data_IF_381948872574
#
_entry.id   IF_381948872574
#
_cell.length_a   1.000
_cell.length_b   1.000
_cell.length_c   1.000
_cell.angle_alpha   90.00
_cell.angle_beta   90.00
_cell.angle_gamma   90.00
#
_symmetry.space_group_name_H-M   'P 1'
#
loop_
_entity.id
_entity.type
_entity.pdbx_description
1 polymer ?
#
# COMPACT_ATOMS: atom_id res chain seq x y z
N UNK A 1 5.20 -5.33 -23.06
CA UNK A 1 4.04 -5.34 -22.14
C UNK A 1 4.17 -3.86 -20.93
N UNK A 2 3.67 -3.14 -20.94
CA UNK A 2 3.61 -1.91 -20.41
C UNK A 2 2.96 -2.62 -18.48
N UNK A 3 4.19 -1.96 -17.77
CA UNK A 3 3.82 -2.82 -16.21
C UNK A 3 3.15 -1.16 -15.57
N UNK A 4 2.42 -0.47 -16.08
CA UNK A 4 1.52 0.79 -15.82
C UNK A 4 0.71 0.08 -14.95
N UNK A 5 0.63 1.03 -13.67
CA UNK A 5 -0.36 0.75 -12.79
C UNK A 5 -1.21 1.72 -12.13
N UNK A 6 -2.32 2.02 -12.72
CA UNK A 6 -3.13 3.68 -12.29
C UNK A 6 -4.01 3.50 -11.40
N UNK A 7 -4.15 2.82 -10.45
CA UNK A 7 -4.61 2.55 -9.41
C UNK A 7 -4.10 3.08 -7.78
N UNK A 8 -4.76 3.00 -7.03
CA UNK A 8 -4.24 3.73 -5.55
C UNK A 8 -3.29 4.27 -5.46
N UNK A 9 -2.20 4.24 -4.63
CA UNK A 9 -0.88 5.09 -4.82
C UNK A 9 -0.45 5.26 -5.95
N UNK A 10 -0.87 4.31 -7.21
CA UNK A 10 0.08 4.79 -8.18
C UNK A 10 -0.23 5.89 -8.69
N UNK A 11 -1.77 6.49 -8.41
CA UNK A 11 -1.81 7.62 -9.31
C UNK A 11 -1.20 8.91 -8.73
N UNK A 12 -0.58 8.65 -7.40
CA UNK A 12 -0.08 9.80 -6.70
C UNK A 12 1.82 9.74 -7.09
N UNK A 13 2.15 9.02 -8.21
CA UNK A 13 3.47 9.12 -8.47
C UNK A 13 3.97 8.29 -7.24
N UNK A 14 3.76 7.54 -7.22
CA UNK A 14 4.39 6.80 -5.46
C UNK A 14 4.23 5.28 -5.99
N UNK A 15 5.50 4.35 -6.33
CA UNK A 15 5.28 3.21 -6.20
C UNK A 15 5.12 2.16 -4.57
N UNK A 16 4.24 1.52 -4.75
CA UNK A 16 3.11 1.12 -3.51
C UNK A 16 3.57 -0.70 -3.44
N UNK A 17 4.84 -0.34 -3.01
CA UNK A 17 5.60 -1.94 -2.54
C UNK A 17 4.80 -2.60 -1.96
N UNK A 18 4.15 -2.16 -0.59
CA UNK A 18 3.16 -2.96 -0.45
C UNK A 18 2.54 -3.89 -1.07
N UNK A 19 1.62 -3.27 -1.90
CA UNK A 19 1.00 -3.67 -2.83
C UNK A 19 1.65 -4.87 -3.69
N UNK A 20 2.76 -4.58 -4.07
CA UNK A 20 3.52 -5.59 -4.94
C UNK A 20 3.84 -6.86 -3.80
N UNK A 21 4.42 -6.83 -2.94
CA UNK A 21 4.12 -7.68 -1.89
C UNK A 21 3.07 -8.31 -1.67
N UNK A 22 1.78 -7.51 -1.27
CA UNK A 22 0.82 -8.57 -1.00
C UNK A 22 0.70 -8.17 0.74
N UNK A 23 1.13 -7.38 1.42
CA UNK A 23 1.62 -7.14 2.77
C UNK A 23 0.73 -5.77 3.13
N UNK A 24 0.16 -5.82 4.05
CA UNK A 24 -0.19 -4.75 4.92
C UNK A 24 0.82 -3.54 4.97
N UNK A 25 0.28 -2.39 5.15
CA UNK A 25 1.30 -1.47 5.19
C UNK A 25 2.02 -1.14 6.13
N UNK A 26 1.74 -1.97 7.51
CA UNK A 26 2.10 -1.59 8.87
C UNK A 26 3.18 -2.70 8.63
N UNK A 27 3.23 -3.87 8.01
CA UNK A 27 3.60 -5.43 7.94
C UNK A 27 5.22 -5.14 8.78
N UNK A 28 5.82 -6.04 9.39
CA UNK A 28 7.47 -6.02 9.70
C UNK A 28 8.07 -6.73 8.92
N UNK A 29 9.12 -6.43 9.18
CA UNK A 29 10.38 -7.07 8.53
C UNK A 29 10.14 -8.75 7.91
N UNK A 30 9.95 -9.19 9.02
CA UNK A 30 9.64 -10.73 9.05
C UNK A 30 8.31 -11.15 8.27
N UNK A 31 7.87 -10.24 8.11
CA UNK A 31 6.38 -10.68 7.23
C UNK A 31 6.72 -10.11 5.90
N UNK A 32 7.36 -9.27 5.53
CA UNK A 32 7.86 -8.87 4.26
C UNK A 32 8.74 -9.91 3.75
N UNK A 33 9.49 -10.25 4.55
CA UNK A 33 10.59 -11.38 4.30
C UNK A 33 9.93 -12.58 3.83
N UNK A 34 9.18 -13.11 4.45
CA UNK A 34 8.43 -14.66 4.31
C UNK A 34 7.29 -14.40 2.76
N UNK A 35 7.02 -13.17 2.47
CA UNK A 35 6.19 -12.80 1.82
C UNK A 35 6.93 -12.88 0.42
N UNK A 36 8.18 -12.11 0.76
CA UNK A 36 8.94 -12.18 -0.72
C UNK A 36 9.61 -13.28 -1.13
N UNK A 37 10.02 -14.15 -0.10
CA UNK A 37 10.46 -15.37 -0.41
C UNK A 37 9.36 -16.24 -1.11
N UNK A 38 8.47 -16.45 -0.91
CA UNK A 38 6.83 -16.70 -1.47
C UNK A 38 6.93 -16.58 -2.53
N UNK A 39 6.80 -15.39 -3.07
CA UNK A 39 6.50 -14.94 -4.27
C UNK A 39 7.75 -15.15 -5.18
N UNK A 40 9.08 -15.26 -4.18
CA UNK A 40 10.59 -15.38 -5.94
C UNK A 40 10.45 -16.93 -6.02
N UNK A 41 9.86 -17.76 -5.25
CA UNK A 41 9.42 -19.09 -5.48
C UNK A 41 8.93 -19.18 -6.94
N UNK A 42 7.60 -18.80 -5.98
CA UNK A 42 6.48 -18.98 -7.33
C UNK A 42 6.75 -18.37 -8.81
N UNK A 43 7.66 -17.40 -9.18
CA UNK A 43 7.89 -16.36 -10.11
C UNK A 43 9.23 -17.08 -10.29
N UNK A 44 10.41 -17.92 -9.82
CA UNK A 44 11.52 -18.45 -10.42
C UNK A 44 11.09 -19.40 -11.50
N UNK A 45 12.13 -18.89 -12.57
CA UNK A 45 11.92 -19.93 -14.04
C UNK A 45 12.25 -21.46 -13.43
N UNK A 46 12.32 -22.36 -12.96
CA UNK A 46 12.13 -23.48 -12.54
C UNK A 46 10.70 -24.18 -12.15
N UNK A 47 10.03 -22.69 -11.46
CA UNK A 47 8.83 -23.15 -11.23
C UNK A 47 7.58 -22.41 -12.21
N UNK A 48 8.12 -22.15 -13.21
CA UNK A 48 7.32 -21.77 -14.30
C UNK A 48 7.67 -22.69 -15.43
N UNK A 49 8.41 -23.51 -15.11
CA UNK A 49 8.76 -24.44 -16.63
C UNK A 49 7.51 -24.65 -17.37
N UNK A 50 6.54 -25.43 -16.81
CA UNK A 50 5.58 -25.75 -17.71
C UNK A 50 4.55 -25.15 -17.60
N UNK A 51 4.51 -23.68 -17.46
CA UNK A 51 3.57 -22.28 -17.75
C UNK A 51 4.16 -21.93 -19.36
N UNK A 52 2.91 -21.08 -19.95
CA UNK A 52 3.18 -20.91 -21.41
C UNK A 52 4.34 -19.53 -21.14
N UNK A 53 4.71 -19.48 -22.38
CA UNK A 53 5.84 -19.07 -23.09
C UNK A 53 5.60 -17.23 -22.76
N UNK A 54 4.73 -16.47 -22.47
CA UNK A 54 3.49 -15.42 -21.97
C UNK A 54 3.77 -15.40 -20.55
N UNK A 55 3.98 -16.19 -20.05
CA UNK A 55 3.67 -16.33 -18.68
C UNK A 55 4.83 -16.51 -18.14
N UNK A 56 5.94 -17.32 -18.23
CA UNK A 56 7.08 -17.47 -18.44
C UNK A 56 7.93 -16.09 -18.63
N UNK A 57 7.41 -14.99 -19.27
CA UNK A 57 8.25 -13.89 -19.39
C UNK A 57 7.85 -13.08 -18.33
N UNK A 58 6.03 -12.83 -18.14
CA UNK A 58 5.97 -12.24 -17.15
C UNK A 58 6.04 -12.54 -15.91
N UNK A 59 6.30 -13.56 -15.24
CA UNK A 59 7.22 -14.10 -14.34
C UNK A 59 8.63 -13.28 -14.04
N UNK A 60 9.42 -13.34 -14.99
CA UNK A 60 10.60 -12.63 -15.15
C UNK A 60 10.84 -11.27 -14.77
N UNK A 61 10.13 -10.36 -15.81
CA UNK A 61 9.49 -9.39 -15.25
C UNK A 61 8.57 -9.22 -14.53
N UNK A 62 7.95 -9.48 -13.19
CA UNK A 62 7.34 -9.09 -12.28
C UNK A 62 8.49 -9.24 -11.16
N UNK A 63 8.96 -10.55 -11.23
CA UNK A 63 10.42 -10.87 -10.06
C UNK A 63 11.72 -9.63 -10.57
N UNK A 64 11.78 -8.85 -11.60
CA UNK A 64 12.89 -7.91 -12.57
C UNK A 64 12.51 -6.69 -11.56
N UNK A 65 11.18 -6.09 -12.43
CA UNK A 65 10.58 -4.75 -12.33
C UNK A 65 9.92 -4.13 -10.96
N UNK A 66 9.32 -5.40 -10.27
CA UNK A 66 8.02 -5.24 -9.10
C UNK A 66 8.53 -6.04 -8.23
N UNK A 67 8.93 -7.18 -7.68
CA UNK A 67 9.08 -7.69 -6.63
C UNK A 67 10.41 -7.84 -6.33
N UNK A 68 11.90 -7.44 -6.59
CA UNK A 68 13.00 -7.30 -6.46
C UNK A 68 12.97 -5.94 -5.82
N UNK A 69 12.70 -4.69 -6.50
CA UNK A 69 12.56 -3.70 -6.18
C UNK A 69 11.93 -3.13 -4.72
N UNK A 70 10.85 -3.78 -4.50
CA UNK A 70 10.47 -4.11 -3.53
C UNK A 70 10.58 -4.23 -1.93
N UNK A 71 11.22 -5.47 -2.44
CA UNK A 71 11.78 -6.09 -1.74
C UNK A 71 13.20 -5.39 -0.87
N UNK A 72 14.04 -4.40 -1.84
CA UNK A 72 15.28 -4.10 -1.52
C UNK A 72 14.89 -2.97 -1.25
N UNK A 73 13.86 -2.58 -1.21
CA UNK A 73 13.56 -0.91 -0.83
C UNK A 73 12.65 -1.24 0.61
N UNK A 74 12.30 -2.56 0.77
CA UNK A 74 11.23 -2.49 2.44
C UNK A 74 12.21 -3.53 3.38
N UNK A 75 13.11 -4.21 3.05
CA UNK A 75 14.07 -5.11 3.96
C UNK A 75 15.10 -4.22 4.25
N UNK A 76 15.54 -3.05 3.75
CA UNK A 76 16.42 -2.31 4.49
C UNK A 76 15.78 -1.70 5.57
N UNK A 77 16.15 -1.77 7.21
CA UNK A 77 15.68 -0.70 7.91
C UNK A 77 15.48 1.03 7.94
N UNK A 78 16.96 1.20 7.19
CA UNK A 78 16.48 2.62 6.87
C UNK A 78 15.78 3.14 5.90
N UNK A 79 16.03 2.27 4.88
CA UNK A 79 15.05 2.70 3.50
C UNK A 79 13.36 2.42 3.82
N UNK A 80 13.52 1.54 4.73
CA UNK A 80 11.99 1.15 5.16
C UNK A 80 11.17 2.16 5.61
N UNK A 81 11.85 3.14 6.79
CA UNK A 81 11.55 4.17 7.47
C UNK A 81 11.33 5.18 6.82
N UNK A 82 12.41 5.62 6.08
CA UNK A 82 11.98 6.58 4.93
C UNK A 82 10.69 6.50 4.28
N UNK A 83 10.79 5.17 3.72
CA UNK A 83 9.67 5.14 2.98
C UNK A 83 7.97 5.11 3.58
N UNK A 84 8.34 4.66 4.69
CA UNK A 84 7.44 4.66 5.49
C UNK A 84 6.70 6.13 5.67
N UNK A 85 7.55 6.82 6.08
CA UNK A 85 6.88 8.12 6.40
C UNK A 85 6.91 8.90 4.80
N UNK A 86 7.23 8.40 3.77
CA UNK A 86 6.75 8.99 2.36
C UNK A 86 5.51 8.68 2.05
N UNK A 87 4.89 7.32 2.81
CA UNK A 87 3.77 6.62 2.47
C UNK A 87 2.77 6.98 3.62
N UNK A 88 3.19 7.40 4.41
CA UNK A 88 2.29 8.93 5.61
C UNK A 88 1.49 9.81 4.70
N UNK A 89 2.69 10.56 4.32
CA UNK A 89 2.64 11.71 3.96
C UNK A 89 1.33 11.80 2.50
N UNK A 90 1.91 10.44 2.09
CA UNK A 90 0.86 10.48 0.90
C UNK A 90 -0.75 10.20 0.94
N UNK A 91 -0.78 9.30 2.33
CA UNK A 91 -1.82 9.26 3.08
C UNK A 91 -2.29 10.78 3.14
N UNK A 92 -1.87 11.54 4.21
CA UNK A 92 -2.56 12.83 4.52
C UNK A 92 -3.09 13.53 2.97
N UNK A 93 -2.34 13.56 2.37
CA UNK A 93 -2.30 14.48 1.34
C UNK A 93 -3.70 13.64 0.45
N UNK A 94 -3.99 12.56 0.83
CA UNK A 94 -4.89 11.88 -0.18
C UNK A 94 -6.33 12.29 0.36
N UNK A 95 -6.36 12.33 2.03
CA UNK A 95 -7.55 12.68 2.99
C UNK A 95 -7.48 14.19 2.58
N UNK A 96 -6.77 14.70 2.10
CA UNK A 96 -6.96 16.35 2.29
C UNK A 96 -8.04 16.35 0.97
N UNK A 97 -7.49 16.19 -0.64
CA UNK A 97 -7.97 15.80 -1.56
C UNK A 97 -9.39 15.55 -1.43
N UNK A 98 -9.72 14.59 -0.91
CA UNK A 98 -11.16 13.84 -0.94
C UNK A 98 -11.67 12.90 -1.98
N UNK A 99 -10.84 13.21 -3.40
CA UNK A 99 -11.67 13.18 -4.40
C UNK A 99 -10.99 11.89 -5.23
N UNK A 100 -10.16 10.82 -4.20
CA UNK A 100 -9.54 9.88 -5.46
C UNK A 100 -10.51 8.71 -5.73
N UNK A 101 -10.12 8.57 -6.78
CA UNK A 101 -11.25 7.74 -7.92
C UNK A 101 -10.63 5.76 -7.02
N UNK A 102 -11.41 5.73 -6.60
CA UNK A 102 -11.53 4.30 -5.81
C UNK A 102 -12.30 3.02 -6.33
N UNK A 103 -12.33 2.00 -6.15
CA UNK A 103 -12.67 0.74 -6.95
C UNK A 103 -13.54 -0.22 -5.64
N UNK A 104 -14.27 -0.76 -5.74
CA UNK A 104 -15.62 -1.30 -4.89
C UNK A 104 -14.95 -1.36 -3.68
N UNK A 105 -13.74 -2.66 -3.51
CA UNK A 105 -13.03 -2.86 -1.75
C UNK A 105 -12.51 -1.39 -1.72
N UNK A 106 -12.11 -0.73 -1.85
CA UNK A 106 -11.86 1.06 -1.40
C UNK A 106 -12.64 1.74 -1.03
N UNK A 107 -13.96 1.56 -1.70
CA UNK A 107 -15.06 2.31 -1.84
C UNK A 107 -15.55 2.19 -0.26
N UNK A 108 -15.79 0.43 0.05
CA UNK A 108 -16.38 -0.13 1.03
C UNK A 108 -15.28 0.29 2.41
N UNK A 109 -14.38 -0.08 1.86
CA UNK A 109 -13.33 0.37 3.70
C UNK A 109 -13.77 2.38 4.10
N UNK A 110 -13.78 3.33 3.53
CA UNK A 110 -13.95 4.01 3.82
C UNK A 110 -15.22 4.76 4.74
N UNK A 111 -16.27 3.32 4.68
CA UNK A 111 -17.12 3.37 4.87
C UNK A 111 -17.44 2.20 6.41
N UNK A 112 -16.53 1.34 6.10
CA UNK A 112 -16.58 0.31 7.18
C UNK A 112 -17.04 0.13 8.39
N UNK A 113 -17.64 0.02 9.50
CA UNK A 113 -17.89 -0.29 10.54
C UNK A 113 -16.10 -0.36 11.59
N UNK A 114 -15.40 -1.81 11.03
CA UNK A 114 -14.21 -1.94 11.68
C UNK A 114 -13.14 -1.56 10.27
N UNK A 115 -12.97 -0.67 10.18
CA UNK A 115 -11.95 -0.35 8.88
C UNK A 115 -10.48 -1.61 9.06
N UNK A 116 -9.86 -1.92 9.84
CA UNK A 116 -8.97 -2.83 10.28
C UNK A 116 -9.03 -3.98 9.86
N UNK A 117 -10.27 -4.76 10.50
CA UNK A 117 -10.74 -5.86 10.20
C UNK A 117 -11.01 -5.98 8.57
N UNK A 118 -11.82 -5.25 7.77
CA UNK A 118 -12.25 -5.20 6.82
C UNK A 118 -10.64 -5.32 5.76
N UNK A 119 -9.78 -4.63 6.08
CA UNK A 119 -8.71 -4.41 5.30
C UNK A 119 -7.51 -5.56 5.37
N UNK A 120 -7.59 -6.18 6.36
CA UNK A 120 -6.99 -7.76 6.47
C UNK A 120 -7.11 -8.43 6.01
N UNK A 121 -8.46 -8.82 6.19
CA UNK A 121 -9.15 -9.53 5.58
C UNK A 121 -9.38 -9.55 4.04
N UNK A 122 -9.83 -7.79 3.53
CA UNK A 122 -9.38 -8.16 2.22
C UNK A 122 -8.25 -8.18 1.61
N UNK A 123 -6.87 -7.66 1.96
CA UNK A 123 -6.07 -7.91 1.75
C UNK A 123 -5.87 -9.24 1.87
N UNK A 124 -5.58 -10.72 2.67
CA UNK A 124 -5.32 -11.61 2.78
C UNK A 124 -6.54 -12.39 1.47
N UNK A 125 -7.50 -12.19 1.15
CA UNK A 125 -7.79 -12.83 0.03
C UNK A 125 -7.65 -12.45 -1.18
N UNK A 126 -7.08 -11.08 -0.96
CA UNK A 126 -6.27 -10.75 -2.59
C UNK A 126 -5.15 -11.43 -2.82
N UNK A 127 -4.20 -11.50 -1.89
CA UNK A 127 -2.66 -11.57 -1.80
C UNK A 127 -2.66 -13.13 -2.00
N UNK A 128 -3.63 -13.83 -1.28
CA UNK A 128 -3.41 -15.11 -1.72
C UNK A 128 -3.99 -15.65 -2.88
N UNK A 129 -4.75 -14.68 -4.22
CA UNK A 129 -4.25 -15.22 -5.39
C UNK A 129 -3.44 -13.94 -6.14
N UNK A 130 -2.71 -13.37 -5.83
CA UNK A 130 -2.30 -12.42 -6.54
C UNK A 130 -1.30 -12.64 -7.50
N UNK A 131 -0.63 -13.44 -7.29
CA UNK A 131 0.26 -14.39 -8.41
C UNK A 131 -0.60 -15.96 -9.09
N UNK A 132 -1.45 -15.89 -8.65
CA UNK A 132 -1.81 -17.49 -8.81
C UNK A 132 -2.04 -17.45 -10.78
N UNK A 133 -2.29 -16.32 -11.24
CA UNK A 133 -2.44 -16.05 -12.80
C UNK A 133 -1.91 -14.77 -12.80
N UNK A 134 -1.48 -15.03 -14.36
CA UNK A 134 -0.03 -13.92 -13.85
C UNK A 134 -0.35 -12.83 -14.61
N UNK A 135 -1.55 -13.10 -15.82
CA UNK A 135 -2.37 -11.75 -16.43
C UNK A 135 -3.43 -11.40 -15.78
N UNK A 136 -3.47 -11.67 -14.41
CA UNK A 136 -4.54 -10.78 -13.54
C UNK A 136 -3.60 -10.28 -12.92
N UNK A 137 -2.30 -10.59 -12.21
CA UNK A 137 -0.98 -9.94 -10.99
C UNK A 137 -1.09 -8.20 -11.38
N UNK A 138 -1.23 -7.33 -12.00
CA UNK A 138 -1.30 -6.42 -12.04
C UNK A 138 -2.49 -5.69 -11.43
N UNK A 139 -3.87 -6.12 -12.02
CA UNK A 139 -4.64 -5.98 -11.55
C UNK A 139 -5.48 -6.12 -9.94
N UNK A 140 -4.44 -7.02 -9.26
CA UNK A 140 -4.44 -7.75 -8.09
C UNK A 140 -4.04 -6.63 -7.44
N UNK A 141 -2.83 -6.21 -7.80
CA UNK A 141 -1.53 -5.23 -7.09
C UNK A 141 -2.69 -3.92 -6.75
N UNK A 142 -3.42 -3.54 -8.01
CA UNK A 142 -4.02 -2.24 -8.10
C UNK A 142 -5.01 -2.04 -7.11
N UNK A 143 -6.12 -2.80 -7.29
CA UNK A 143 -6.98 -3.78 -6.13
C UNK A 143 -6.50 -3.51 -4.44
N UNK A 144 -5.05 -3.98 -4.33
CA UNK A 144 -4.31 -3.82 -2.86
C UNK A 144 -4.22 -2.37 -2.80
N UNK A 145 -3.28 -1.98 -3.46
CA UNK A 145 -2.83 -0.08 -3.74
C UNK A 145 -4.15 0.61 -3.38
N UNK A 146 -5.45 0.28 -3.81
CA UNK A 146 -6.70 1.19 -3.45
C UNK A 146 -7.48 0.65 -2.20
N UNK A 147 -6.97 -0.13 -1.32
CA UNK A 147 -6.83 -0.69 -0.35
C UNK A 147 -6.04 -0.22 0.58
N UNK A 148 -4.68 0.01 0.23
CA UNK A 148 -3.75 0.65 1.16
C UNK A 148 -4.25 2.21 1.16
N UNK A 149 -4.44 3.02 0.12
CA UNK A 149 -4.79 4.34 -0.16
C UNK A 149 -5.66 4.47 1.07
N UNK A 150 -7.02 3.83 1.02
CA UNK A 150 -8.36 4.01 1.51
C UNK A 150 -8.37 4.16 3.11
N UNK A 151 -7.41 2.76 3.26
CA UNK A 151 -7.13 2.61 4.73
C UNK A 151 -6.20 3.78 5.04
N UNK A 152 -4.97 4.16 4.36
CA UNK A 152 -3.84 5.39 4.92
C UNK A 152 -5.15 6.79 5.46
N UNK A 153 -6.18 6.84 4.09
CA UNK A 153 -6.80 7.75 4.27
C UNK A 153 -7.97 8.03 5.32
N UNK A 154 -8.50 6.69 6.11
CA UNK A 154 -9.21 6.43 7.32
C UNK A 154 -8.25 6.64 8.32
N UNK A 155 -7.00 6.05 8.50
CA UNK A 155 -5.85 6.64 9.72
C UNK A 155 -5.38 8.08 9.48
N UNK A 156 -5.19 8.42 8.59
CA UNK A 156 -4.52 9.73 8.65
C UNK A 156 -5.64 11.21 8.56
N UNK A 157 -6.70 10.88 8.40
CA UNK A 157 -7.81 12.15 8.67
C UNK A 157 -8.26 11.89 9.74
N UNK A 158 -8.08 11.05 10.73
CA UNK A 158 -8.65 10.22 11.90
C UNK A 158 -7.86 11.30 12.81
N UNK A 159 -6.39 11.47 12.49
CA UNK A 159 -5.48 11.73 12.60
C UNK A 159 -5.12 13.16 13.17
N UNK A 160 -5.66 13.65 11.89
CA UNK A 160 -5.45 15.45 11.15
C UNK A 160 -6.86 15.76 12.06
N UNK A 161 -8.18 15.00 12.20
CA UNK A 161 -9.39 15.19 13.21
C UNK A 161 -9.06 16.09 14.93
N UNK A 162 -8.26 14.74 14.77
CA UNK A 162 -7.62 14.91 16.47
C UNK A 162 -6.63 16.11 16.54
N UNK A 163 -6.32 16.08 15.55
CA UNK A 163 -5.00 17.72 15.89
C UNK A 163 -5.49 18.92 15.51
N UNK A 164 -6.99 18.56 14.62
CA UNK A 164 -7.39 20.17 14.57
C UNK A 164 -8.13 20.32 15.63
N UNK A 165 -8.91 19.34 16.58
CA UNK A 165 -9.65 19.34 17.58
C UNK A 165 -8.41 19.96 18.84
N UNK A 166 -7.45 19.65 19.15
CA UNK A 166 -6.45 19.92 20.34
C UNK A 166 -5.99 21.07 19.83
N UNK A 167 -6.22 21.93 19.22
CA UNK A 167 -5.34 23.44 18.86
C UNK A 167 -6.05 24.66 19.40
N UNK A 168 -7.48 24.70 19.82
CA UNK A 168 -7.18 26.59 19.91
C UNK A 168 -7.23 26.77 21.38
N UNK A 169 -7.87 26.06 21.91
CA UNK A 169 -7.99 26.57 23.49
C UNK A 169 -6.86 27.12 24.49
N UNK A 170 -5.86 27.25 24.41
CA UNK A 170 -4.50 27.51 24.44
C UNK A 170 -4.15 28.66 23.95
N UNK A 171 -4.95 29.64 23.43
CA UNK A 171 -4.46 30.82 22.65
C UNK A 171 -4.44 31.96 23.54
N UNK A 172 -3.61 32.36 24.46
CA UNK A 172 -3.24 33.01 24.86
C UNK A 172 -4.40 34.23 25.69
N UNK A 173 -4.83 33.92 27.01
CA UNK A 173 -5.46 35.43 27.62
C UNK A 173 -4.21 36.39 28.60
N UNK A 174 -3.03 36.22 27.85
CA UNK A 174 -2.05 36.73 28.60
C UNK A 174 -1.48 37.67 28.61
N UNK A 175 -2.70 38.68 28.25
CA UNK A 175 -2.43 40.04 28.18
C UNK A 175 -2.49 40.77 29.73
N UNK A 176 -1.83 40.14 30.62
CA UNK A 176 -1.52 41.31 31.93
C UNK A 176 -0.42 41.82 31.24
N UNK A 177 -0.50 43.18 30.83
CA UNK A 177 -0.07 43.92 31.02
C UNK A 177 0.21 44.70 32.48
N UNK A 178 0.97 44.41 33.34
CA UNK A 178 0.99 45.58 34.66
C UNK A 178 1.20 47.07 34.17
N UNK A 179 0.48 47.74 34.75
CA UNK A 179 0.11 49.03 34.27
C UNK A 179 1.99 50.00 34.76
#
# INVERSE_FOLDING_TARGET
MSMNIDRGLFLLDFSDYHAVLGVPIDADTQTIRKRYLKIARRLHPDSCASESEEDRKRASEFLSKLVNPAWEKLSQEKEKEEYDLLLKLKGQQAARQGNLALGTLGKELTTASNPDHFYRSSLKNLAEKQFEHLDQTLDVIGQISELNIAYLMRKEGANGSAKTTASPSKLYTGSNLPD
#
